data_IF_840914721881
#
_entry.id   IF_840914721881
#
_cell.length_a   1.000
_cell.length_b   1.000
_cell.length_c   1.000
_cell.angle_alpha   90.00
_cell.angle_beta   90.00
_cell.angle_gamma   90.00
#
_symmetry.space_group_name_H-M   'P 1'
#
loop_
_entity.id
_entity.type
_entity.pdbx_description
1 polymer ?
#
# COMPACT_ATOMS: atom_id res chain seq x y z
N UNK A 1 -26.47 -2.12 -6.48
CA UNK A 1 -25.37 -2.18 -6.98
C UNK A 1 -24.53 -3.42 -7.00
N UNK A 2 -24.06 -3.69 -5.19
CA UNK A 2 -23.49 -4.72 -5.28
C UNK A 2 -23.73 -6.52 -5.40
N UNK A 3 -24.54 -6.23 -5.55
CA UNK A 3 -25.26 -7.76 -6.09
C UNK A 3 -25.53 -7.96 -7.55
N UNK A 4 -25.87 -6.86 -8.07
CA UNK A 4 -25.34 -7.06 -9.64
C UNK A 4 -23.79 -7.18 -9.86
N UNK A 5 -23.00 -6.85 -9.14
CA UNK A 5 -21.19 -7.15 -9.70
C UNK A 5 -21.10 -7.90 -8.97
N UNK A 6 -21.75 -8.71 -7.70
CA UNK A 6 -21.13 -10.01 -7.78
C UNK A 6 -21.56 -11.17 -8.86
N UNK A 7 -23.20 -10.97 -9.23
CA UNK A 7 -23.43 -11.60 -10.74
C UNK A 7 -22.53 -11.31 -11.92
N UNK A 8 -22.26 -10.48 -12.13
CA UNK A 8 -21.51 -9.92 -12.81
C UNK A 8 -19.83 -10.89 -12.89
N UNK A 9 -19.41 -10.73 -11.72
CA UNK A 9 -18.41 -11.45 -11.00
C UNK A 9 -18.24 -13.00 -11.21
N UNK A 10 -19.64 -13.98 -11.07
CA UNK A 10 -19.75 -15.00 -11.45
C UNK A 10 -19.64 -15.19 -12.81
N UNK A 11 -19.94 -14.46 -13.77
CA UNK A 11 -20.18 -14.86 -15.31
C UNK A 11 -18.37 -14.67 -15.71
N UNK A 12 -17.83 -13.55 -14.66
CA UNK A 12 -16.36 -13.95 -14.94
C UNK A 12 -15.74 -14.86 -14.79
N UNK A 13 -15.85 -15.85 -13.20
CA UNK A 13 -15.81 -16.88 -13.05
C UNK A 13 -15.39 -17.92 -14.03
N UNK A 14 -16.78 -18.08 -14.81
CA UNK A 14 -17.00 -19.05 -15.58
C UNK A 14 -16.26 -19.37 -16.87
N UNK A 15 -15.72 -17.80 -17.06
CA UNK A 15 -14.66 -17.96 -18.48
C UNK A 15 -12.91 -17.65 -18.25
N UNK A 16 -12.96 -17.78 -16.58
CA UNK A 16 -11.33 -17.84 -16.08
C UNK A 16 -11.33 -18.69 -14.94
N UNK A 17 -11.15 -20.28 -14.59
CA UNK A 17 -11.37 -20.80 -13.76
C UNK A 17 -9.72 -20.13 -12.23
N UNK A 18 -9.01 -20.27 -13.00
CA UNK A 18 -7.71 -19.32 -12.16
C UNK A 18 -8.06 -18.53 -11.42
N UNK A 19 -8.48 -17.73 -11.91
CA UNK A 19 -8.95 -16.21 -11.45
C UNK A 19 -10.26 -16.55 -10.32
N UNK A 20 -10.89 -17.51 -10.37
CA UNK A 20 -12.12 -18.00 -9.52
C UNK A 20 -11.52 -18.79 -8.64
N UNK A 21 -10.48 -19.36 -8.63
CA UNK A 21 -9.59 -20.13 -7.80
C UNK A 21 -9.16 -19.08 -6.78
N UNK A 22 -8.49 -18.30 -7.57
CA UNK A 22 -7.13 -17.10 -6.61
C UNK A 22 -7.82 -16.48 -6.11
N UNK A 23 -9.22 -16.24 -6.45
CA UNK A 23 -10.59 -15.54 -5.93
C UNK A 23 -11.17 -15.31 -4.58
N UNK A 24 -11.71 -16.87 -4.86
CA UNK A 24 -12.27 -17.56 -3.53
C UNK A 24 -11.43 -18.00 -2.29
N UNK A 25 -10.18 -18.32 -2.73
CA UNK A 25 -8.85 -18.25 -1.60
C UNK A 25 -8.87 -17.12 -0.88
N UNK A 26 -8.85 -15.79 -1.83
CA UNK A 26 -8.64 -14.93 -1.28
C UNK A 26 -9.41 -14.22 0.18
N UNK A 27 -10.80 -14.16 -0.68
CA UNK A 27 -12.26 -14.28 0.29
C UNK A 27 -12.03 -15.38 1.49
N UNK A 28 -11.80 -16.47 1.57
CA UNK A 28 -11.63 -17.87 2.18
C UNK A 28 -10.22 -17.16 3.21
N UNK A 29 -9.58 -16.59 2.92
CA UNK A 29 -8.21 -16.12 4.12
C UNK A 29 -8.56 -15.04 4.50
N UNK A 30 -9.53 -14.14 4.05
CA UNK A 30 -10.03 -13.10 5.01
C UNK A 30 -10.86 -13.25 5.97
N UNK A 31 -11.34 -14.72 5.81
CA UNK A 31 -12.68 -15.29 6.80
C UNK A 31 -11.73 -15.85 7.49
N UNK A 32 -10.79 -16.85 7.50
CA UNK A 32 -10.06 -17.61 7.95
C UNK A 32 -9.18 -16.22 8.98
N UNK A 33 -8.22 -15.28 8.44
CA UNK A 33 -7.82 -14.66 9.17
C UNK A 33 -8.40 -13.38 10.36
N UNK A 34 -9.67 -13.53 10.27
CA UNK A 34 -11.20 -12.96 11.01
C UNK A 34 -11.17 -11.36 10.72
N UNK A 35 -10.65 -11.03 9.18
CA UNK A 35 -10.84 -9.20 8.54
C UNK A 35 -12.00 -9.51 7.83
N UNK A 36 -13.12 -10.49 7.35
CA UNK A 36 -14.18 -10.92 6.88
C UNK A 36 -14.95 -11.90 7.99
N UNK A 37 -16.48 -11.28 9.03
CA UNK A 37 -16.81 -11.95 9.95
C UNK A 37 -17.95 -12.32 9.21
N UNK A 38 -19.05 -13.29 8.82
CA UNK A 38 -20.07 -13.41 8.23
C UNK A 38 -21.52 -13.05 9.35
N UNK A 39 -22.66 -12.06 8.86
CA UNK A 39 -23.61 -11.37 9.39
C UNK A 39 -24.66 -12.72 9.81
N UNK A 40 -24.95 -12.99 10.93
CA UNK A 40 -25.99 -13.86 11.56
C UNK A 40 -27.32 -13.01 10.84
N UNK A 41 -28.11 -14.56 9.95
CA UNK A 41 -28.97 -13.83 9.56
C UNK A 41 -30.04 -12.80 9.83
N UNK A 42 -30.29 -13.10 11.45
CA UNK A 42 -31.29 -11.81 11.87
C UNK A 42 -30.95 -10.57 12.08
N UNK A 43 -29.21 -10.61 11.50
CA UNK A 43 -28.87 -8.67 11.62
C UNK A 43 -28.48 -8.29 10.42
N UNK A 44 -28.67 -9.67 9.16
CA UNK A 44 -28.85 -8.87 7.86
C UNK A 44 -29.56 -7.24 8.05
N UNK A 45 -31.10 -7.51 7.75
CA UNK A 45 -31.92 -6.84 7.97
C UNK A 45 -31.77 -5.62 9.19
N UNK A 46 -31.00 -4.36 8.53
CA UNK A 46 -30.92 -3.13 9.56
C UNK A 46 -32.01 -2.13 8.61
N UNK A 47 -32.50 -0.60 8.93
CA UNK A 47 -32.70 -0.05 7.91
C UNK A 47 -32.14 0.61 7.08
N UNK A 48 -32.62 0.94 6.14
CA UNK A 48 -31.64 1.40 5.04
C UNK A 48 -30.77 2.20 4.98
N UNK A 49 -30.64 3.24 5.77
CA UNK A 49 -29.75 4.48 6.47
C UNK A 49 -28.10 3.78 7.48
N UNK A 50 -28.62 2.34 8.07
CA UNK A 50 -27.32 2.04 8.75
C UNK A 50 -26.54 0.85 8.81
N UNK A 51 -26.83 0.78 7.02
CA UNK A 51 -25.99 -0.15 6.65
C UNK A 51 -25.33 0.13 4.96
N UNK A 52 -24.36 -0.19 4.40
CA UNK A 52 -23.92 0.22 3.31
C UNK A 52 -23.58 -1.12 2.92
N UNK A 53 -23.32 -1.82 1.53
CA UNK A 53 -22.83 -2.59 0.72
C UNK A 53 -22.01 -2.34 -0.55
N UNK A 54 -20.74 -2.95 -0.25
CA UNK A 54 -19.34 -2.25 -0.89
C UNK A 54 -19.45 -3.57 -2.36
N UNK A 55 -19.15 -2.88 -3.19
CA UNK A 55 -19.07 -4.01 -4.25
C UNK A 55 -17.66 -4.53 -4.25
N UNK A 56 -17.38 -5.51 -4.66
CA UNK A 56 -16.05 -5.97 -4.50
C UNK A 56 -15.30 -6.15 -6.14
N UNK A 57 -14.31 -6.42 -6.24
CA UNK A 57 -13.43 -7.03 -7.69
C UNK A 57 -11.95 -7.32 -7.61
N UNK A 58 -11.21 -7.68 -8.32
CA UNK A 58 -10.11 -8.47 -8.58
C UNK A 58 -9.29 -7.89 -8.99
N UNK A 59 -7.89 -7.87 -8.73
CA UNK A 59 -6.69 -6.58 -9.12
C UNK A 59 -5.73 -7.53 -9.03
N UNK A 60 -5.62 -8.21 -10.40
CA UNK A 60 -4.43 -9.21 -11.13
C UNK A 60 -2.93 -8.31 -11.22
N UNK A 61 -2.04 -8.46 -10.25
CA UNK A 61 -0.70 -7.81 -10.03
C UNK A 61 0.28 -8.97 -10.44
N UNK A 62 0.43 -9.05 -11.64
CA UNK A 62 1.45 -10.22 -12.50
C UNK A 62 2.50 -10.13 -11.51
N UNK A 63 3.74 -8.44 -11.16
CA UNK A 63 4.72 -8.84 -10.53
C UNK A 63 4.58 -9.17 -9.19
N UNK A 64 3.55 -9.23 -8.74
CA UNK A 64 3.49 -9.81 -7.04
C UNK A 64 4.29 -10.69 -6.83
N UNK A 65 5.23 -10.94 -5.79
CA UNK A 65 5.47 -12.28 -5.90
C UNK A 65 5.22 -13.07 -4.99
N UNK A 66 3.84 -12.63 -3.84
CA UNK A 66 3.25 -13.23 -2.52
C UNK A 66 1.90 -13.55 -3.15
N UNK A 67 1.01 -12.42 -3.64
CA UNK A 67 -0.32 -12.51 -4.44
C UNK A 67 -0.93 -11.68 -5.63
N UNK A 68 -0.67 -12.77 -6.98
CA UNK A 68 -0.97 -12.27 -7.93
C UNK A 68 -2.26 -12.04 -8.14
N UNK A 69 -3.72 -12.16 -7.26
CA UNK A 69 -5.31 -11.43 -6.92
C UNK A 69 -4.95 -10.82 -5.76
N UNK A 70 -5.29 -9.90 -5.93
CA UNK A 70 -6.04 -8.50 -4.23
C UNK A 70 -7.51 -8.64 -4.90
N UNK A 71 -8.35 -8.76 -4.05
CA UNK A 71 -9.41 -8.43 -3.88
C UNK A 71 -9.45 -7.04 -3.14
N UNK A 72 -10.41 -6.25 -3.62
CA UNK A 72 -10.95 -4.71 -3.49
C UNK A 72 -12.12 -4.44 -3.40
N UNK A 73 -12.30 -3.89 -2.09
CA UNK A 73 -13.93 -3.05 -1.93
C UNK A 73 -13.47 -1.62 -2.34
N UNK A 74 -14.75 -1.82 -3.30
CA UNK A 74 -14.98 -0.42 -3.90
C UNK A 74 -16.08 0.16 -3.46
N UNK A 75 -15.60 1.20 -2.50
CA UNK A 75 -16.60 2.08 -1.79
C UNK A 75 -16.31 3.70 -2.78
N UNK A 76 -15.94 3.79 -3.80
CA UNK A 76 -16.29 4.66 -4.79
C UNK A 76 -17.71 4.54 -5.51
N UNK A 77 -18.01 3.05 -5.47
CA UNK A 77 -19.58 2.76 -6.14
C UNK A 77 -19.99 3.77 -5.72
N UNK A 78 -21.08 4.07 -6.86
CA UNK A 78 -22.51 4.96 -6.64
C UNK A 78 -23.56 4.02 -6.12
N UNK A 79 -24.06 3.95 -5.25
CA UNK A 79 -25.28 3.30 -4.62
C UNK A 79 -26.52 3.48 -5.46
N UNK A 80 -28.09 3.43 -5.40
CA UNK A 80 -29.14 3.67 -6.00
C UNK A 80 -29.34 5.31 -5.91
N UNK A 81 -29.29 5.77 -4.81
CA UNK A 81 -28.89 7.33 -4.48
C UNK A 81 -27.98 8.42 -5.84
N UNK A 82 -27.34 7.19 -6.36
CA UNK A 82 -25.98 8.21 -6.83
C UNK A 82 -24.36 8.75 -5.78
N UNK A 83 -24.59 8.51 -4.57
CA UNK A 83 -24.16 8.97 -3.83
C UNK A 83 -23.25 7.13 -3.28
N UNK A 84 -21.82 7.65 -3.61
CA UNK A 84 -21.08 6.64 -3.11
C UNK A 84 -20.51 6.60 -1.41
N UNK A 85 -20.19 5.19 -0.58
CA UNK A 85 -19.70 5.98 -0.04
C UNK A 85 -18.09 6.43 0.35
N UNK A 86 -17.42 6.73 -0.28
CA UNK A 86 -16.40 8.16 -0.46
C UNK A 86 -16.87 9.22 -0.33
N UNK A 87 -18.24 9.63 -0.47
CA UNK A 87 -18.69 11.26 -0.46
C UNK A 87 -19.34 11.46 0.77
N UNK A 88 -19.65 9.93 1.55
CA UNK A 88 -20.08 10.24 3.09
C UNK A 88 -19.11 10.30 4.00
N UNK A 89 -17.56 9.79 3.71
CA UNK A 89 -16.79 9.40 4.77
C UNK A 89 -15.53 11.02 4.52
N UNK A 90 -15.37 11.32 5.95
CA UNK A 90 -14.19 12.44 6.19
C UNK A 90 -13.10 11.92 5.88
N UNK A 91 -12.43 12.23 4.73
CA UNK A 91 -11.08 11.71 4.63
C UNK A 91 -9.50 12.21 5.94
N UNK A 92 -10.13 12.82 7.03
CA UNK A 92 -8.81 13.42 7.78
C UNK A 92 -7.80 14.22 7.41
N UNK A 93 -7.15 14.69 8.14
CA UNK A 93 -5.67 15.66 7.66
C UNK A 93 -5.09 14.76 7.05
N UNK A 94 -4.29 14.97 6.32
CA UNK A 94 -3.10 14.37 5.70
C UNK A 94 -1.58 14.30 6.65
N UNK A 95 -1.48 13.15 7.61
CA UNK A 95 -0.74 12.94 8.49
C UNK A 95 0.47 12.50 7.97
N UNK A 96 0.87 12.32 6.70
CA UNK A 96 1.96 12.17 6.40
C UNK A 96 3.39 13.64 5.86
N UNK A 97 4.71 12.17 6.16
CA UNK A 97 5.81 12.99 5.75
C UNK A 97 5.94 13.21 4.46
N UNK A 98 6.25 14.13 4.37
CA UNK A 98 6.75 14.46 2.80
C UNK A 98 7.77 13.66 1.95
N UNK A 99 7.66 13.13 1.06
CA UNK A 99 8.44 12.22 0.26
C UNK A 99 9.74 12.47 0.10
N UNK A 100 10.03 13.52 -0.34
CA UNK A 100 11.37 14.32 -0.65
C UNK A 100 12.49 14.30 0.87
N UNK A 101 11.78 14.29 1.89
CA UNK A 101 11.79 15.17 3.11
C UNK A 101 12.80 13.42 3.81
N UNK A 102 11.64 12.08 3.54
CA UNK A 102 11.73 11.28 3.87
C UNK A 102 13.27 10.59 3.29
N UNK A 103 13.30 10.76 1.86
CA UNK A 103 14.57 10.33 1.09
C UNK A 103 15.71 10.76 1.64
N UNK A 104 15.17 12.73 1.79
CA UNK A 104 16.79 13.19 2.09
C UNK A 104 16.91 12.25 3.73
N UNK A 105 16.53 12.55 4.50
CA UNK A 105 16.62 11.88 5.82
C UNK A 105 17.07 10.47 6.07
N UNK A 106 16.66 9.58 4.54
CA UNK A 106 17.38 8.25 4.49
C UNK A 106 18.66 8.28 3.97
N UNK A 107 18.90 9.47 3.24
CA UNK A 107 20.13 9.19 2.48
C UNK A 107 21.53 10.00 3.42
N UNK A 108 21.00 10.62 4.86
CA UNK A 108 22.21 11.06 5.73
C UNK A 108 22.97 10.01 6.43
N UNK A 109 22.05 8.65 6.64
CA UNK A 109 22.80 7.76 7.16
C UNK A 109 23.69 6.96 6.54
N UNK A 110 24.40 6.50 7.42
CA UNK A 110 25.69 5.92 6.64
C UNK A 110 25.50 3.78 6.55
N UNK A 111 24.22 3.36 7.33
CA UNK A 111 23.52 2.47 7.44
C UNK A 111 22.02 2.51 7.45
N UNK A 112 21.70 2.87 5.55
CA UNK A 112 20.38 3.01 5.27
C UNK A 112 19.53 1.48 5.78
N UNK A 113 18.15 1.81 6.44
CA UNK A 113 17.23 0.80 6.31
C UNK A 113 16.00 0.44 6.00
N UNK A 114 15.47 -0.27 5.16
CA UNK A 114 13.95 -0.46 4.59
C UNK A 114 13.26 -1.24 5.13
N UNK A 115 11.95 -1.00 5.26
CA UNK A 115 11.12 -2.25 5.17
C UNK A 115 9.83 -1.84 4.88
N UNK A 116 8.89 -2.63 4.90
CA UNK A 116 7.47 -2.92 4.60
C UNK A 116 6.60 -2.93 5.44
N UNK A 117 5.56 -2.70 5.86
CA UNK A 117 4.64 -3.30 6.92
C UNK A 117 3.28 -4.02 6.57
N UNK A 118 3.56 -5.25 7.01
CA UNK A 118 2.60 -6.59 6.10
C UNK A 118 1.35 -5.99 6.35
N UNK A 119 0.64 -6.04 4.92
CA UNK A 119 -1.06 -5.46 5.45
C UNK A 119 -1.17 -4.52 6.51
N UNK A 120 -0.89 -3.25 6.18
CA UNK A 120 -1.29 -2.32 7.32
C UNK A 120 -2.91 -1.99 7.59
N UNK A 121 -3.25 -1.46 7.11
CA UNK A 121 -5.07 -1.56 7.53
C UNK A 121 -5.86 -2.71 7.78
N UNK A 122 -5.22 -4.23 7.32
CA UNK A 122 -5.65 -4.90 8.13
C UNK A 122 -5.86 -5.35 9.27
N UNK A 123 -4.65 -4.60 9.87
CA UNK A 123 -4.79 -4.94 11.43
C UNK A 123 -5.06 -4.07 12.43
N UNK A 124 -6.02 -3.03 11.92
CA UNK A 124 -6.78 -2.36 12.75
C UNK A 124 -7.83 -2.37 12.69
N UNK A 125 -8.19 -2.18 14.15
CA UNK A 125 -9.72 -2.59 14.23
C UNK A 125 -10.76 -1.08 14.01
N UNK A 126 -11.65 -2.11 13.34
CA UNK A 126 -13.24 -0.52 13.15
C UNK A 126 -13.91 -0.58 14.42
N UNK A 127 -14.55 0.99 15.23
CA UNK A 127 -15.35 0.32 16.23
C UNK A 127 -17.04 -0.40 15.56
N UNK A 128 -16.97 -1.32 16.51
CA UNK A 128 -18.48 -2.01 15.98
C UNK A 128 -19.65 -1.32 15.11
N UNK A 129 -20.08 -0.03 15.72
CA UNK A 129 -20.99 0.75 15.05
C UNK A 129 -20.80 1.18 14.00
N UNK A 130 -19.58 1.06 12.97
CA UNK A 130 -18.93 1.18 11.77
C UNK A 130 -18.90 0.48 10.98
N UNK A 131 -19.29 -0.92 11.18
CA UNK A 131 -18.61 -2.19 10.72
C UNK A 131 -19.78 -2.29 9.35
N UNK A 132 -21.04 -2.17 9.29
CA UNK A 132 -22.01 -2.36 8.87
C UNK A 132 -21.89 -1.63 7.71
N UNK A 133 -21.71 -0.42 7.75
CA UNK A 133 -21.68 0.60 5.75
C UNK A 133 -20.41 -0.38 5.37
N UNK A 134 -19.71 -1.59 5.73
CA UNK A 134 -18.64 -2.05 4.90
C UNK A 134 -18.94 -3.70 4.80
N UNK A 135 -20.43 -3.92 4.57
CA UNK A 135 -20.84 -5.04 3.83
C UNK A 135 -20.56 -5.58 2.70
N UNK A 136 -20.42 -6.79 2.72
CA UNK A 136 -20.32 -7.29 1.45
C UNK A 136 -20.99 -8.32 1.10
N UNK A 137 -21.27 -8.97 -0.11
CA UNK A 137 -21.91 -9.91 -0.62
C UNK A 137 -20.94 -10.98 -1.07
N UNK A 138 -21.24 -12.26 -0.75
CA UNK A 138 -20.70 -13.51 -1.40
C UNK A 138 -21.43 -14.56 -1.11
N UNK A 139 -20.84 -15.52 -2.34
CA UNK A 139 -21.44 -17.09 -2.27
C UNK A 139 -20.74 -18.23 -2.89
N UNK A 140 -20.57 -19.22 -2.36
CA UNK A 140 -19.62 -20.45 -2.20
C UNK A 140 -19.75 -21.08 -3.83
N UNK A 141 -21.19 -20.89 -4.27
CA UNK A 141 -21.06 -21.44 -6.05
C UNK A 141 -22.32 -20.52 -6.73
N UNK A 142 -22.44 -20.64 -8.04
CA UNK A 142 -22.99 -19.68 -8.88
C UNK A 142 -24.70 -20.04 -8.32
N UNK A 143 -25.09 -21.18 -7.79
CA UNK A 143 -26.67 -21.25 -8.00
C UNK A 143 -26.24 -21.63 -6.14
N UNK A 144 -25.64 -20.73 -5.39
CA UNK A 144 -25.36 -21.19 -3.39
C UNK A 144 -26.15 -19.79 -3.51
N UNK A 145 -27.07 -19.73 -2.22
CA UNK A 145 -27.46 -18.90 -1.65
C UNK A 145 -26.59 -17.35 -1.26
N UNK A 146 -26.55 -16.43 -1.12
CA UNK A 146 -25.92 -14.75 -0.50
C UNK A 146 -26.03 -14.59 0.27
N UNK A 147 -24.56 -14.45 0.82
CA UNK A 147 -24.08 -14.49 2.09
C UNK A 147 -23.89 -13.11 2.54
N UNK A 148 -23.76 -12.58 3.59
CA UNK A 148 -23.35 -11.16 3.93
C UNK A 148 -22.29 -10.96 5.08
N UNK A 149 -21.33 -10.59 4.81
CA UNK A 149 -20.00 -10.33 5.40
C UNK A 149 -20.10 -8.80 5.41
N UNK A 150 -18.98 -8.42 6.80
CA UNK A 150 -18.89 -7.17 7.36
C UNK A 150 -17.34 -6.79 7.43
N UNK A 151 -16.97 -6.38 7.39
CA UNK A 151 -15.18 -6.19 7.52
C UNK A 151 -15.11 -5.36 9.43
N UNK A 152 -14.35 -6.49 9.55
CA UNK A 152 -13.79 -5.73 11.20
C UNK A 152 -12.68 -5.00 11.22
N UNK A 153 -12.15 -4.81 9.71
CA UNK A 153 -10.58 -3.80 10.32
C UNK A 153 -10.90 -2.82 8.66
N UNK A 154 -9.69 -1.96 9.08
CA UNK A 154 -10.14 -1.02 7.92
C UNK A 154 -9.72 -1.49 6.58
N UNK A 155 -10.76 -1.46 5.49
CA UNK A 155 -10.70 -1.87 4.65
C UNK A 155 -9.60 -1.19 3.57
N UNK A 156 -8.71 -1.59 2.61
CA UNK A 156 -8.20 -0.51 1.48
C UNK A 156 -9.40 -0.32 0.58
N UNK A 157 -9.18 1.30 -0.31
CA UNK A 157 -10.39 2.07 -0.84
C UNK A 157 -11.36 3.17 -0.40
N UNK A 158 -11.36 3.26 1.06
CA UNK A 158 -12.01 3.91 1.54
C UNK A 158 -11.25 5.29 1.98
N UNK A 159 -11.53 6.68 1.75
CA UNK A 159 -10.61 7.80 1.69
C UNK A 159 -10.20 8.57 3.17
N UNK A 160 -10.99 7.07 4.13
CA UNK A 160 -10.34 7.66 5.60
C UNK A 160 -9.33 6.50 5.62
N UNK A 161 -8.76 6.01 4.93
CA UNK A 161 -7.83 4.54 5.30
C UNK A 161 -6.39 5.01 5.81
N UNK A 162 -5.87 6.12 4.78
CA UNK A 162 -4.32 6.22 5.11
C UNK A 162 -4.49 6.96 6.19
N UNK A 163 -5.24 7.82 6.89
CA UNK A 163 -5.20 8.86 8.28
C UNK A 163 -5.41 7.94 9.33
N UNK A 164 -6.20 7.16 8.59
CA UNK A 164 -6.34 5.91 10.45
C UNK A 164 -5.16 5.20 10.32
N UNK A 165 -4.70 4.59 9.37
CA UNK A 165 -3.08 4.37 9.51
C UNK A 165 -2.25 4.85 9.91
N UNK A 166 -1.75 5.70 9.26
CA UNK A 166 -0.86 7.01 10.20
C UNK A 166 -1.41 7.11 11.45
N UNK A 167 -2.50 7.29 11.94
CA UNK A 167 -2.83 7.88 12.90
C UNK A 167 -2.65 6.98 14.34
N UNK A 168 -2.59 5.26 13.39
CA UNK A 168 -3.05 4.03 14.81
C UNK A 168 -1.28 4.03 14.75
N UNK A 169 -0.28 4.24 13.87
CA UNK A 169 0.91 3.93 14.17
C UNK A 169 1.60 5.27 15.05
N UNK A 170 1.35 6.53 14.62
CA UNK A 170 1.59 7.73 15.74
C UNK A 170 1.05 7.30 16.78
N UNK A 171 -0.06 6.52 16.98
CA UNK A 171 -0.85 6.76 18.31
C UNK A 171 0.42 5.26 19.12
N UNK A 172 0.55 4.24 18.48
CA UNK A 172 1.34 3.42 19.21
C UNK A 172 2.58 3.76 19.23
N UNK A 173 3.27 4.65 18.50
CA UNK A 173 5.18 5.27 18.60
C UNK A 173 4.70 6.42 19.68
N UNK A 174 4.17 6.88 20.21
CA UNK A 174 3.69 7.55 21.16
C UNK A 174 3.63 6.84 22.74
N UNK A 175 2.92 5.83 22.37
CA UNK A 175 2.60 5.05 23.64
C UNK A 175 3.86 4.07 24.15
N UNK A 176 5.05 3.44 23.08
CA UNK A 176 5.85 3.14 23.13
C UNK A 176 7.32 3.63 23.48
N UNK A 177 6.84 5.24 23.32
CA UNK A 177 8.27 6.36 23.32
C UNK A 177 8.93 6.10 24.54
N UNK A 178 8.42 6.04 25.73
CA UNK A 178 9.81 6.24 27.08
C UNK A 178 10.58 4.32 26.79
N UNK A 179 9.89 3.47 26.06
CA UNK A 179 10.62 2.13 26.15
C UNK A 179 11.76 2.34 25.08
N UNK A 180 11.49 2.81 23.74
CA UNK A 180 11.99 3.05 22.62
C UNK A 180 11.89 3.94 22.09
N UNK A 181 12.62 4.91 22.44
CA UNK A 181 12.22 6.63 21.78
C UNK A 181 12.87 6.55 20.45
N UNK A 182 13.60 5.91 20.18
CA UNK A 182 14.89 6.05 18.54
C UNK A 182 13.66 5.34 17.82
N UNK A 183 12.95 3.99 17.99
CA UNK A 183 12.65 3.52 17.22
C UNK A 183 10.64 4.51 16.81
N UNK A 184 10.35 5.14 18.28
CA UNK A 184 8.82 5.77 18.28
C UNK A 184 9.08 6.69 17.06
N UNK A 185 10.82 8.05 16.87
CA UNK A 185 10.69 9.34 16.41
C UNK A 185 10.61 8.20 14.56
N UNK A 186 11.32 7.16 14.54
CA UNK A 186 11.13 6.57 13.27
C UNK A 186 10.08 6.35 12.62
N UNK A 187 9.27 5.66 13.79
CA UNK A 187 7.78 5.36 13.27
C UNK A 187 7.06 6.49 12.79
N UNK A 188 6.93 7.95 13.70
CA UNK A 188 6.46 9.10 13.14
C UNK A 188 7.36 9.61 11.87
N UNK A 189 8.50 9.87 12.24
CA UNK A 189 9.27 10.24 11.06
C UNK A 189 9.43 9.87 9.58
N UNK A 190 9.75 8.58 9.27
CA UNK A 190 10.54 7.69 8.44
C UNK A 190 9.57 6.86 8.22
N UNK A 191 8.54 6.83 8.13
CA UNK A 191 7.61 6.18 7.93
C UNK A 191 6.45 6.97 6.64
N UNK A 192 6.80 6.31 5.12
CA UNK A 192 5.64 6.75 4.30
C UNK A 192 4.87 5.54 3.86
N UNK A 193 3.51 5.82 4.10
CA UNK A 193 2.71 4.75 4.61
C UNK A 193 2.90 3.86 5.16
N UNK A 194 2.88 2.19 4.47
CA UNK A 194 2.80 0.96 5.13
C UNK A 194 5.20 0.56 4.47
N UNK A 195 6.16 1.88 3.72
CA UNK A 195 7.00 1.51 3.98
C UNK A 195 7.75 2.57 4.76
N UNK A 196 9.20 1.87 5.80
CA UNK A 196 9.61 2.65 6.38
C UNK A 196 11.36 2.66 5.52
N UNK A 197 11.80 4.11 5.37
CA UNK A 197 13.25 4.28 5.42
C UNK A 197 13.65 5.35 6.32
N UNK A 198 14.72 4.31 7.12
CA UNK A 198 15.13 4.84 8.00
C UNK A 198 16.92 4.16 7.88
N UNK A 199 17.44 4.71 8.84
CA UNK A 199 18.96 4.64 9.52
C UNK A 199 19.98 5.09 10.36
N UNK A 200 21.00 4.68 10.29
CA UNK A 200 21.98 5.20 11.32
C UNK A 200 23.22 4.88 11.45
N UNK A 201 24.22 5.20 12.23
CA UNK A 201 25.56 5.94 11.65
C UNK A 201 26.62 4.19 12.49
N UNK A 202 26.15 3.42 12.72
CA UNK A 202 26.64 2.29 13.54
C UNK A 202 25.95 1.18 13.06
N UNK A 203 26.50 -0.25 12.67
CA UNK A 203 25.95 -1.50 12.93
C UNK A 203 25.31 -2.07 14.12
N UNK A 204 26.12 -1.42 15.13
CA UNK A 204 25.52 -1.28 16.59
C UNK A 204 24.18 -0.83 16.60
N UNK A 205 23.98 0.27 16.16
CA UNK A 205 22.75 1.33 16.39
C UNK A 205 21.64 0.42 15.59
N UNK A 206 22.08 -0.41 14.14
CA UNK A 206 21.35 -0.40 13.20
C UNK A 206 20.55 -1.84 13.96
N UNK A 207 21.28 -2.55 14.30
CA UNK A 207 20.68 -3.94 14.93
C UNK A 207 19.96 -3.49 16.14
N UNK A 208 20.06 -2.42 16.87
CA UNK A 208 19.09 -1.96 18.23
C UNK A 208 18.00 -1.26 17.47
N UNK A 209 18.24 -0.29 16.23
CA UNK A 209 16.67 0.62 16.06
C UNK A 209 16.02 -0.83 14.77
N UNK A 210 16.77 -2.08 14.68
CA UNK A 210 15.97 -2.88 14.17
C UNK A 210 14.73 -3.75 15.35
N UNK A 211 15.49 -3.74 16.27
CA UNK A 211 14.94 -4.37 17.44
C UNK A 211 13.90 -3.36 18.57
N UNK A 212 14.11 -2.61 18.53
CA UNK A 212 12.86 -1.48 18.95
C UNK A 212 12.25 -1.64 18.06
N UNK A 213 12.29 -0.94 16.60
CA UNK A 213 11.28 -1.07 15.65
C UNK A 213 10.39 -2.38 15.66
N UNK A 214 11.34 -3.39 16.19
CA UNK A 214 9.96 -4.96 15.70
C UNK A 214 9.32 -5.20 17.04
N UNK A 215 10.08 -4.35 18.39
CA UNK A 215 9.06 -4.71 19.80
C UNK A 215 7.55 -3.73 19.74
N UNK A 216 8.02 -2.79 19.14
CA UNK A 216 7.05 -1.63 19.20
C UNK A 216 6.00 -1.83 17.82
N UNK A 217 6.54 -2.73 16.93
CA UNK A 217 5.53 -2.79 15.99
C UNK A 217 4.43 -3.87 16.16
N UNK A 218 5.45 -5.06 16.80
CA UNK A 218 4.58 -6.40 17.86
C UNK A 218 3.74 -6.13 18.75
N UNK A 219 3.82 -4.82 19.26
CA UNK A 219 3.09 -4.91 20.34
C UNK A 219 1.41 -4.52 20.12
N UNK A 220 1.57 -3.59 18.87
CA UNK A 220 0.65 -3.38 17.78
C UNK A 220 0.16 -4.45 16.96
N UNK A 221 0.86 -5.33 16.79
CA UNK A 221 0.71 -6.65 15.99
C UNK A 221 0.50 -6.47 14.43
N UNK A 222 1.79 -5.36 14.45
CA UNK A 222 2.04 -4.82 13.01
C UNK A 222 3.77 -5.69 12.74
N UNK A 223 3.37 -6.52 11.37
CA UNK A 223 4.62 -7.38 11.34
C UNK A 223 5.38 -6.23 10.14
N UNK A 224 6.83 -5.89 10.35
CA UNK A 224 7.55 -5.38 9.70
C UNK A 224 8.36 -6.34 9.05
N UNK A 225 8.40 -6.50 7.42
CA UNK A 225 9.20 -7.17 6.59
C UNK A 225 10.03 -6.43 5.46
N UNK A 226 10.72 -7.61 4.74
CA UNK A 226 11.06 -7.11 3.32
C UNK A 226 12.15 -6.14 3.96
N UNK A 227 12.88 -6.55 4.69
CA UNK A 227 14.09 -5.87 5.72
C UNK A 227 15.37 -5.80 4.56
N UNK A 228 15.98 -4.64 4.79
CA UNK A 228 17.13 -4.23 3.53
C UNK A 228 17.72 -3.61 3.92
N UNK A 229 19.58 -3.50 3.63
CA UNK A 229 20.45 -2.65 4.26
C UNK A 229 21.58 -2.23 3.34
N UNK A 230 22.54 -1.92 3.64
CA UNK A 230 23.74 -1.70 3.10
C UNK A 230 24.54 -2.14 3.67
N UNK A 231 24.54 -3.48 4.76
CA UNK A 231 25.51 -3.86 5.87
C UNK A 231 24.96 -5.44 5.92
N UNK A 232 25.86 -5.85 5.90
CA UNK A 232 25.17 -8.13 5.81
C UNK A 232 24.72 -8.26 7.06
N UNK A 233 25.45 -7.60 8.09
CA UNK A 233 26.10 -7.58 9.83
C UNK A 233 24.70 -7.67 10.22
N UNK A 234 24.22 -6.22 9.74
CA UNK A 234 22.33 -6.02 10.26
C UNK A 234 21.06 -6.89 9.51
N UNK A 235 21.09 -7.71 8.30
CA UNK A 235 20.51 -8.49 7.80
C UNK A 235 20.48 -9.84 8.60
N UNK A 236 21.83 -10.79 9.01
CA UNK A 236 22.55 -11.32 9.55
C UNK A 236 21.42 -11.75 10.69
N UNK A 237 20.81 -10.57 11.70
CA UNK A 237 20.19 -10.43 13.09
C UNK A 237 18.92 -10.42 12.63
N UNK A 238 18.30 -10.57 11.79
CA UNK A 238 17.01 -10.18 11.07
C UNK A 238 16.72 -12.02 10.29
N UNK A 239 15.51 -12.27 10.55
CA UNK A 239 15.23 -14.05 10.53
C UNK A 239 14.54 -13.77 8.76
N UNK A 240 14.99 -14.50 8.03
CA UNK A 240 15.50 -14.87 6.72
C UNK A 240 14.02 -14.46 6.34
N UNK A 241 12.96 -14.73 6.79
CA UNK A 241 11.72 -15.08 6.30
C UNK A 241 11.12 -13.18 6.29
N UNK A 242 11.61 -12.40 6.75
CA UNK A 242 11.52 -10.91 7.03
C UNK A 242 12.31 -10.35 6.23
N UNK A 243 13.35 -10.90 5.58
CA UNK A 243 14.82 -10.06 4.34
C UNK A 243 14.05 -9.96 3.11
N UNK A 244 14.63 -9.31 2.74
CA UNK A 244 13.98 -8.51 0.76
C UNK A 244 14.50 -9.68 0.32
N UNK A 245 13.89 -10.87 -0.41
CA UNK A 245 13.89 -11.66 -0.81
C UNK A 245 14.82 -11.96 -2.11
N UNK A 246 15.17 -10.57 -2.67
CA UNK A 246 16.36 -10.44 -3.85
C UNK A 246 18.10 -10.05 -3.10
N UNK A 247 18.13 -10.36 -2.57
CA UNK A 247 19.41 -10.75 -1.60
C UNK A 247 19.67 -12.35 -2.25
N UNK A 248 19.73 -12.85 -2.84
CA UNK A 248 20.55 -13.48 -3.72
C UNK A 248 21.67 -12.83 -4.48
N UNK A 249 22.60 -12.15 -3.63
CA UNK A 249 23.99 -11.49 -3.91
C UNK A 249 24.58 -12.28 -4.92
N UNK A 250 23.97 -12.29 -6.29
CA UNK A 250 25.02 -12.42 -7.50
C UNK A 250 25.34 -11.76 -8.01
N UNK A 251 27.00 -12.11 -7.57
CA UNK A 251 28.05 -10.99 -7.84
C UNK A 251 28.53 -10.56 -8.94
N UNK A 252 27.21 -10.56 -10.11
CA UNK A 252 27.55 -9.90 -11.68
C UNK A 252 26.21 -8.71 -12.06
N UNK A 253 25.42 -9.11 -11.06
CA UNK A 253 24.46 -8.03 -11.09
C UNK A 253 23.63 -7.62 -10.25
N UNK A 254 24.46 -6.15 -9.75
CA UNK A 254 23.72 -5.33 -8.66
C UNK A 254 22.45 -5.49 -9.03
N UNK A 255 21.18 -5.57 -8.20
CA UNK A 255 19.81 -6.07 -8.17
C UNK A 255 19.40 -4.95 -7.55
N UNK A 256 18.77 -3.49 -7.92
CA UNK A 256 17.90 -2.48 -7.17
C UNK A 256 16.53 -3.09 -7.21
N UNK A 257 16.65 -2.48 -5.62
CA UNK A 257 15.06 -2.37 -5.14
C UNK A 257 14.34 -1.36 -5.68
N UNK A 258 12.90 -1.38 -5.46
CA UNK A 258 12.50 -0.34 -5.05
C UNK A 258 12.28 0.26 -3.93
N UNK A 259 12.33 1.43 -3.96
CA UNK A 259 12.36 2.24 -2.67
C UNK A 259 11.40 4.06 -2.87
N UNK A 260 10.15 3.74 -2.52
CA UNK A 260 9.12 5.23 -3.15
C UNK A 260 9.64 5.34 -4.13
N UNK A 261 9.14 4.34 -4.89
CA UNK A 261 9.17 4.70 -6.32
C UNK A 261 10.67 5.23 -7.18
N UNK A 262 11.66 5.17 -6.37
CA UNK A 262 13.46 4.89 -6.99
C UNK A 262 13.75 3.79 -6.98
N UNK A 263 14.61 3.46 -7.70
CA UNK A 263 15.64 2.01 -7.57
C UNK A 263 16.82 2.11 -6.98
N UNK A 264 16.94 1.76 -5.38
CA UNK A 264 18.00 1.80 -4.55
C UNK A 264 19.24 0.73 -4.93
N UNK A 265 19.91 0.66 -5.13
CA UNK A 265 21.42 -0.48 -5.20
C UNK A 265 21.69 -0.79 -3.81
N UNK A 266 21.36 -1.99 -2.97
CA UNK A 266 21.48 -2.09 -1.44
C UNK A 266 23.26 -2.34 -1.73
N UNK A 267 24.33 -1.80 -1.01
CA UNK A 267 25.52 -1.89 -0.59
C UNK A 267 26.12 -0.65 -1.33
N UNK A 268 25.92 0.15 -2.09
CA UNK A 268 26.12 1.47 -2.83
C UNK A 268 25.01 2.38 -2.45
N UNK A 269 25.23 3.79 -2.31
CA UNK A 269 24.81 4.68 -2.21
C UNK A 269 23.70 5.47 -3.22
N UNK A 270 23.79 4.66 -4.62
CA UNK A 270 23.56 4.58 -5.85
C UNK A 270 22.13 4.42 -5.97
N UNK A 271 21.33 5.53 -6.40
CA UNK A 271 19.96 5.24 -7.22
C UNK A 271 19.85 5.23 -8.73
N UNK A 272 19.27 4.40 -9.39
CA UNK A 272 19.12 3.79 -10.28
C UNK A 272 18.10 4.27 -11.36
N UNK A 273 18.04 4.66 -12.36
CA UNK A 273 16.92 5.69 -12.92
C UNK A 273 16.69 4.80 -14.70
N UNK A 274 15.09 4.28 -14.96
CA UNK A 274 15.10 3.56 -16.36
C UNK A 274 14.35 4.40 -16.91
N UNK A 275 14.80 4.65 -17.49
CA UNK A 275 14.45 6.19 -18.31
C UNK A 275 13.85 5.28 -20.21
N UNK A 276 12.66 4.82 -20.14
CA UNK A 276 12.12 4.50 -21.57
C UNK A 276 11.51 5.35 -22.79
N UNK A 277 12.13 5.35 -23.49
CA UNK A 277 12.45 5.94 -25.26
C UNK A 277 11.05 6.83 -25.15
N UNK A 278 10.85 8.19 -24.88
CA UNK A 278 9.74 8.11 -25.06
C UNK A 278 8.88 8.07 -26.50
N UNK A 279 7.44 8.19 -26.68
CA UNK A 279 6.84 7.61 -27.61
C UNK A 279 6.89 8.98 -28.88
N UNK A 280 7.55 8.44 -29.72
CA UNK A 280 6.77 9.89 -31.40
C UNK A 280 5.71 9.88 -31.27
N UNK A 281 4.49 8.85 -31.22
CA UNK A 281 2.75 9.40 -30.92
C UNK A 281 2.56 10.35 -29.78
N UNK A 282 2.89 10.79 -29.07
CA UNK A 282 2.70 11.91 -28.25
C UNK A 282 2.03 13.13 -28.99
N UNK A 283 0.83 12.99 -29.89
CA UNK A 283 0.84 14.24 -30.34
C UNK A 283 -0.54 15.44 -29.79
N UNK A 284 -0.73 15.06 -28.45
CA UNK A 284 -1.71 15.88 -27.52
C UNK A 284 -0.89 16.63 -26.85
N UNK A 285 -1.18 17.53 -25.70
CA UNK A 285 -0.70 17.92 -24.50
C UNK A 285 -0.74 16.88 -23.66
N UNK A 286 -1.91 16.20 -23.26
CA UNK A 286 -2.27 15.13 -22.46
C UNK A 286 -1.16 14.33 -22.39
N UNK A 287 -0.50 13.48 -24.05
CA UNK A 287 0.63 12.63 -24.10
C UNK A 287 1.59 13.03 -23.51
N UNK A 288 1.97 14.09 -24.32
CA UNK A 288 3.59 14.51 -23.75
C UNK A 288 3.18 14.89 -22.02
N UNK A 289 2.73 15.37 -21.23
CA UNK A 289 2.59 14.86 -20.02
C UNK A 289 2.70 13.69 -19.40
N UNK A 290 2.13 13.22 -19.76
CA UNK A 290 1.92 11.18 -19.44
C UNK A 290 3.34 11.19 -19.52
N UNK A 291 4.21 11.28 -21.06
CA UNK A 291 5.90 10.64 -21.61
C UNK A 291 6.52 11.49 -20.31
N UNK A 292 6.40 12.58 -20.14
CA UNK A 292 7.34 13.90 -19.34
C UNK A 292 7.34 12.90 -17.92
N UNK A 293 5.94 13.13 -17.04
CA UNK A 293 5.63 12.02 -16.26
C UNK A 293 5.93 10.73 -15.51
N UNK A 294 6.48 10.53 -16.54
CA UNK A 294 7.30 8.30 -16.70
C UNK A 294 8.33 9.01 -15.78
N UNK A 295 9.27 9.99 -15.98
CA UNK A 295 10.38 10.16 -15.08
C UNK A 295 10.01 10.48 -13.60
N UNK A 296 10.06 9.38 -13.04
CA UNK A 296 10.09 9.86 -11.35
C UNK A 296 11.11 10.38 -10.93
N UNK A 297 11.04 11.52 -10.76
CA UNK A 297 12.30 11.68 -9.56
C UNK A 297 12.37 13.11 -8.54
N UNK A 298 11.78 12.66 -7.48
CA UNK A 298 11.48 13.45 -6.65
C UNK A 298 12.51 14.21 -6.12
N UNK A 299 13.91 13.48 -6.31
CA UNK A 299 14.70 14.38 -5.39
C UNK A 299 15.71 15.43 -6.48
N UNK A 300 15.05 14.91 -7.90
CA UNK A 300 15.67 16.27 -8.84
C UNK A 300 16.85 16.18 -9.28
N UNK A 301 17.90 14.31 -9.31
CA UNK A 301 18.72 14.31 -10.12
C UNK A 301 18.59 14.09 -11.48
N UNK A 302 18.22 13.96 -12.03
CA UNK A 302 17.57 14.39 -13.58
C UNK A 302 16.98 15.74 -14.07
N UNK A 303 16.80 16.29 -12.97
CA UNK A 303 16.29 17.89 -13.01
C UNK A 303 16.99 18.66 -14.20
N UNK A 304 18.52 18.32 -14.49
CA UNK A 304 19.44 19.09 -15.40
C UNK A 304 18.90 18.20 -17.12
N UNK A 305 18.29 17.45 -16.96
CA UNK A 305 18.07 16.65 -18.41
C UNK A 305 16.47 16.87 -18.44
N UNK A 306 15.73 16.57 -17.56
CA UNK A 306 14.17 17.17 -17.36
C UNK A 306 13.62 17.94 -17.94
N UNK A 307 14.76 19.49 -17.55
CA UNK A 307 14.10 20.72 -17.55
C UNK A 307 14.04 20.93 -19.07
N UNK A 308 14.53 20.29 -20.09
CA UNK A 308 14.08 20.77 -21.59
C UNK A 308 12.33 19.99 -21.80
N UNK A 309 12.05 19.00 -21.33
CA UNK A 309 10.79 18.60 -21.30
C UNK A 309 9.70 19.18 -20.45
N UNK A 310 10.03 19.69 -19.34
CA UNK A 310 9.33 21.19 -18.38
C UNK A 310 9.64 22.31 -19.20
N UNK A 311 10.20 23.07 -19.89
CA UNK A 311 10.01 23.59 -20.87
C UNK A 311 9.07 23.93 -21.96
N UNK A 312 9.48 22.90 -22.54
CA UNK A 312 8.65 21.74 -23.55
C UNK A 312 6.85 21.75 -22.78
N UNK A 313 6.63 21.41 -22.01
CA UNK A 313 5.39 21.40 -21.59
C UNK A 313 4.89 23.47 -21.44
N UNK A 314 5.66 23.90 -20.83
CA UNK A 314 5.32 25.41 -20.79
C UNK A 314 5.18 25.96 -22.00
N UNK A 315 5.95 26.10 -23.02
CA UNK A 315 5.39 26.21 -24.19
C UNK A 315 4.16 25.91 -24.83
N UNK A 316 3.96 24.79 -24.77
CA UNK A 316 2.21 24.14 -25.18
C UNK A 316 1.42 24.67 -24.39
N UNK A 317 1.84 24.93 -23.10
CA UNK A 317 0.58 25.84 -22.33
C UNK A 317 0.46 27.12 -22.80
N UNK A 318 1.31 27.43 -23.45
CA UNK A 318 1.50 29.09 -23.75
C UNK A 318 1.01 29.25 -25.03
N UNK A 319 0.53 28.07 -25.84
CA UNK A 319 0.30 28.22 -27.02
C UNK A 319 -1.54 27.81 -27.31
N UNK A 320 -2.06 28.04 -26.57
CA UNK A 320 -3.65 27.84 -26.22
C UNK A 320 -4.06 26.63 -27.38
N UNK A 321 -3.11 25.85 -27.77
CA UNK A 321 -3.61 24.64 -28.88
C UNK A 321 -3.99 23.34 -27.73
N UNK A 322 -4.84 22.87 -28.65
CA UNK A 322 -5.72 22.03 -27.97
C UNK A 322 -4.86 20.61 -27.37
#
# INVERSE_FOLDING_TARGET
MAYKRLSALWKKFERNLDFKEQYTQAIADFIKDGHLERIPSNEVELPDKMSFYLPHHGVVKPSSATTKLRVVFDAGARSSTQVSLNNLLMIGPDLQQDLFTILVRWRYWMIPLKCDVKQMYLYILLHPAYRDFLRILWKDSKSGLVKVFRTKKVPFGIPSAPYLAKKTIQRLAKDEEKNFPRGAEVLRLDFHMDDGMTGVNSTKAAINLYKELHSITSSGKFLLRKWSSSNPKVLEVIPEELRATQLTLSMDNNPAESALGLQWIPGTYDFKFTVTRCSRDATTKRKILSEIAKVFDPLGFLSPVTIRAKFLRQKLWKTNTA
#
